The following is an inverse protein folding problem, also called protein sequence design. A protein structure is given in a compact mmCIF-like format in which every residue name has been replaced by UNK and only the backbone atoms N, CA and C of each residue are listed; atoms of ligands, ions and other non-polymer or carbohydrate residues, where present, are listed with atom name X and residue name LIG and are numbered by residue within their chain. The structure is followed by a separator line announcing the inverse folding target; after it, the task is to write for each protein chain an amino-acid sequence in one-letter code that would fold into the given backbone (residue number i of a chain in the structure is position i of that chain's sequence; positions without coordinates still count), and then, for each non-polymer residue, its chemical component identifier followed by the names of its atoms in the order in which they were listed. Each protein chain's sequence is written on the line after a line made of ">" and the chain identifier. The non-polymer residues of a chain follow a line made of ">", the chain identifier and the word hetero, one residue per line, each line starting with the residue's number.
data_IF_954042926922
#
_entry.id   IF_954042926922
#
_cell.length_a   1.000
_cell.length_b   1.000
_cell.length_c   1.000
_cell.angle_alpha   90.00
_cell.angle_beta   90.00
_cell.angle_gamma   90.00
#
_symmetry.space_group_name_H-M   'P 1'
#
loop_
_entity.id
_entity.type
_entity.pdbx_description
1 polymer ?
2 polymer ?
3 water ?
#
# COMPACT_ATOMS: atom_id res chain seq x y z
N UNK A 7 -20.11 -2.51 -3.10
CA UNK A 7 -19.64 -3.41 -4.16
C UNK A 7 -18.26 -3.09 -4.67
N UNK A 8 -17.59 -4.09 -5.22
CA UNK A 8 -16.26 -3.90 -5.74
C UNK A 8 -16.47 -2.95 -6.85
N UNK A 9 -17.69 -2.93 -7.40
CA UNK A 9 -17.99 -2.02 -8.50
C UNK A 9 -18.00 -0.66 -7.89
N UNK A 10 -18.59 -0.57 -6.70
CA UNK A 10 -18.66 0.68 -5.94
C UNK A 10 -17.22 1.20 -5.86
N UNK A 11 -16.26 0.29 -5.66
CA UNK A 11 -14.85 0.71 -5.58
C UNK A 11 -14.17 1.10 -6.92
N UNK A 12 -14.50 0.35 -7.97
CA UNK A 12 -13.97 0.57 -9.32
C UNK A 12 -14.21 2.00 -9.79
N UNK A 13 -15.41 2.48 -9.49
CA UNK A 13 -15.79 3.82 -9.86
C UNK A 13 -15.08 4.86 -9.01
N UNK A 14 -14.77 4.55 -7.76
CA UNK A 14 -14.08 5.53 -6.93
C UNK A 14 -12.76 5.69 -7.59
N UNK A 15 -12.25 4.55 -8.04
CA UNK A 15 -10.95 4.54 -8.70
C UNK A 15 -10.90 5.01 -10.15
N UNK A 16 -12.00 4.92 -10.89
CA UNK A 16 -11.86 5.35 -12.27
C UNK A 16 -12.11 6.82 -12.36
N UNK A 17 -12.36 7.30 -13.57
CA UNK A 17 -12.65 8.69 -13.88
C UNK A 17 -13.90 8.69 -14.73
N UNK A 18 -14.85 7.81 -14.36
CA UNK A 18 -16.18 7.65 -15.04
C UNK A 18 -16.74 6.18 -15.02
N UNK A 19 -16.13 5.40 -15.89
CA UNK A 19 -16.33 3.99 -16.09
C UNK A 19 -15.20 3.72 -17.02
N UNK A 20 -14.24 3.01 -16.49
CA UNK A 20 -13.13 2.66 -17.29
C UNK A 20 -11.76 3.20 -17.11
N UNK A 21 -11.59 4.49 -16.94
CA UNK A 21 -10.21 4.85 -16.84
C UNK A 21 -9.56 5.01 -15.55
N UNK A 22 -8.72 4.05 -15.18
CA UNK A 22 -8.01 4.17 -13.91
C UNK A 22 -6.87 5.04 -14.36
N UNK A 23 -5.99 5.50 -13.49
CA UNK A 23 -4.91 6.35 -13.95
C UNK A 23 -3.66 5.81 -13.32
N UNK A 24 -2.50 6.23 -13.81
CA UNK A 24 -1.28 5.73 -13.22
C UNK A 24 -0.44 6.81 -12.55
N UNK A 25 0.27 6.39 -11.53
CA UNK A 25 1.17 7.24 -10.76
C UNK A 25 1.96 8.26 -11.57
N UNK A 26 1.67 9.52 -11.31
CA UNK A 26 2.36 10.58 -12.00
C UNK A 26 3.79 10.60 -11.43
N UNK A 27 4.00 9.88 -10.33
CA UNK A 27 5.32 9.84 -9.70
C UNK A 27 5.53 8.69 -8.67
N UNK A 28 6.76 8.25 -8.53
CA UNK A 28 7.14 7.15 -7.65
C UNK A 28 6.99 7.06 -6.16
N UNK A 29 6.44 8.05 -5.50
CA UNK A 29 6.35 7.93 -4.06
C UNK A 29 5.41 9.03 -3.67
N UNK A 30 4.61 8.78 -2.66
CA UNK A 30 3.68 9.77 -2.23
C UNK A 30 3.35 9.31 -0.84
N UNK A 31 3.40 10.25 0.10
CA UNK A 31 3.08 10.00 1.48
C UNK A 31 1.57 10.06 1.29
N UNK A 32 0.84 8.97 1.49
CA UNK A 32 -0.59 9.09 1.29
C UNK A 32 -1.35 9.52 2.56
N UNK A 33 -0.69 9.38 3.70
CA UNK A 33 -1.26 9.76 4.98
C UNK A 33 -0.03 10.00 5.83
N UNK A 34 -0.15 11.03 6.67
CA UNK A 34 0.89 11.48 7.57
C UNK A 34 1.75 10.38 8.09
N UNK A 35 3.04 10.51 7.76
CA UNK A 35 4.04 9.55 8.15
C UNK A 35 4.13 8.27 7.29
N UNK A 36 3.02 7.95 6.59
CA UNK A 36 2.91 6.77 5.69
C UNK A 36 3.06 7.06 4.17
N UNK A 37 4.15 6.57 3.59
CA UNK A 37 4.46 6.73 2.16
C UNK A 37 4.34 5.44 1.30
N UNK A 38 3.67 5.53 0.14
CA UNK A 38 3.44 4.44 -0.86
C UNK A 38 4.21 4.82 -2.11
N UNK A 39 5.18 4.00 -2.48
CA UNK A 39 6.03 4.27 -3.66
C UNK A 39 6.36 2.98 -4.42
N UNK A 40 7.31 3.02 -5.36
CA UNK A 40 7.64 1.81 -6.10
C UNK A 40 9.01 1.29 -5.83
N UNK A 41 9.44 0.36 -6.67
CA UNK A 41 10.75 -0.29 -6.57
C UNK A 41 11.96 0.62 -6.37
N UNK A 42 12.17 1.55 -7.30
CA UNK A 42 13.32 2.50 -7.23
C UNK A 42 13.57 3.20 -5.90
N UNK A 43 12.55 3.88 -5.37
CA UNK A 43 12.68 4.58 -4.11
C UNK A 43 13.18 3.61 -3.10
N UNK A 44 12.47 2.48 -3.06
CA UNK A 44 12.78 1.38 -2.19
C UNK A 44 14.23 1.09 -2.34
N UNK A 45 14.70 1.00 -3.57
CA UNK A 45 16.14 0.73 -3.76
C UNK A 45 17.05 1.94 -3.90
N UNK A 46 16.55 3.13 -3.54
CA UNK A 46 17.35 4.37 -3.61
C UNK A 46 17.44 4.95 -2.21
N UNK A 47 18.35 4.34 -1.50
CA UNK A 47 18.64 4.67 -0.15
C UNK A 47 18.94 6.13 0.18
N UNK A 48 19.77 6.87 -0.56
CA UNK A 48 19.97 8.24 -0.11
C UNK A 48 18.72 9.03 -0.26
N UNK A 49 17.69 8.45 -0.84
CA UNK A 49 16.49 9.25 -0.94
C UNK A 49 15.63 8.95 0.30
N UNK A 50 15.51 7.66 0.64
CA UNK A 50 14.74 7.22 1.80
C UNK A 50 15.28 8.00 2.98
N UNK A 51 16.58 8.28 2.97
CA UNK A 51 17.20 9.06 4.05
C UNK A 51 16.65 10.52 4.10
N UNK A 52 16.76 11.24 2.99
CA UNK A 52 16.28 12.61 2.89
C UNK A 52 14.79 12.49 3.17
N UNK A 53 14.17 11.38 2.81
CA UNK A 53 12.74 11.28 3.09
C UNK A 53 12.61 10.98 4.54
N UNK A 54 13.72 10.70 5.21
CA UNK A 54 13.64 10.39 6.63
C UNK A 54 12.69 9.21 6.91
N UNK A 55 12.56 8.32 5.94
CA UNK A 55 11.73 7.13 6.05
C UNK A 55 12.63 6.26 6.89
N UNK A 56 12.07 5.53 7.86
CA UNK A 56 12.94 4.67 8.70
C UNK A 56 12.59 3.16 8.64
N UNK A 57 11.50 2.87 7.96
CA UNK A 57 11.00 1.53 7.83
C UNK A 57 10.49 1.17 6.47
N UNK A 58 10.86 -0.04 6.03
CA UNK A 58 10.39 -0.52 4.73
C UNK A 58 9.54 -1.74 4.87
N UNK A 59 8.53 -1.82 4.03
CA UNK A 59 7.64 -2.97 4.02
C UNK A 59 7.59 -3.25 2.51
N UNK A 60 8.26 -4.32 2.14
CA UNK A 60 8.31 -4.65 0.76
C UNK A 60 7.16 -5.56 0.66
N UNK A 61 6.09 -5.16 0.01
CA UNK A 61 4.94 -6.04 -0.09
C UNK A 61 5.05 -6.86 -1.32
N UNK A 62 6.13 -6.72 -2.08
CA UNK A 62 6.26 -7.53 -3.29
C UNK A 62 7.59 -8.20 -3.26
N UNK A 63 7.92 -8.78 -2.13
CA UNK A 63 9.21 -9.42 -2.00
C UNK A 63 9.44 -10.67 -2.83
N UNK A 64 10.51 -10.63 -3.61
CA UNK A 64 10.95 -11.73 -4.49
C UNK A 64 11.91 -11.48 -5.70
N UNK A 65 12.11 -12.50 -6.55
CA UNK A 65 13.02 -12.32 -7.73
C UNK A 65 12.36 -12.48 -9.07
N UNK A 66 11.04 -12.39 -9.16
CA UNK A 66 10.40 -12.54 -10.47
C UNK A 66 10.34 -11.18 -11.10
N UNK A 67 9.88 -11.13 -12.34
CA UNK A 67 9.80 -9.82 -12.95
C UNK A 67 8.82 -8.90 -12.20
N UNK A 68 7.96 -9.47 -11.36
CA UNK A 68 6.98 -8.65 -10.63
C UNK A 68 7.29 -8.43 -9.14
N UNK A 69 8.53 -8.73 -8.71
CA UNK A 69 8.98 -8.60 -7.33
C UNK A 69 10.26 -7.74 -7.13
N UNK A 70 10.56 -7.38 -5.88
CA UNK A 70 11.71 -6.58 -5.64
C UNK A 70 12.58 -7.43 -4.79
N UNK A 71 13.71 -7.84 -5.34
CA UNK A 71 14.60 -8.72 -4.60
C UNK A 71 15.53 -7.96 -3.63
N UNK A 72 14.89 -7.35 -2.65
CA UNK A 72 15.57 -6.58 -1.64
C UNK A 72 15.43 -7.58 -0.52
N UNK A 73 15.77 -7.17 0.69
CA UNK A 73 15.66 -8.10 1.81
C UNK A 73 16.34 -7.39 2.93
N UNK A 74 16.11 -7.95 4.11
CA UNK A 74 16.64 -7.46 5.34
C UNK A 74 18.04 -6.85 5.32
N UNK A 75 19.05 -7.70 5.18
CA UNK A 75 20.44 -7.23 5.18
C UNK A 75 20.72 -6.14 4.14
N UNK A 76 19.89 -6.09 3.13
CA UNK A 76 20.04 -5.09 2.11
C UNK A 76 19.87 -3.75 2.85
N UNK A 77 18.94 -3.70 3.80
CA UNK A 77 18.70 -2.48 4.58
C UNK A 77 19.58 -2.34 5.82
N UNK A 78 20.31 -3.36 6.14
CA UNK A 78 21.24 -3.30 7.26
C UNK A 78 22.29 -2.17 6.95
N UNK A 79 22.67 -1.68 8.05
CA UNK A 79 23.57 -0.57 8.44
C UNK A 79 23.52 0.79 7.70
N UNK A 80 22.32 1.14 7.49
CA UNK A 80 21.87 2.41 6.99
C UNK A 80 20.71 2.62 7.93
N UNK A 81 20.68 1.58 8.76
CA UNK A 81 19.72 1.37 9.82
C UNK A 81 18.33 1.80 9.42
N UNK A 82 17.62 0.88 8.77
CA UNK A 82 16.27 1.12 8.33
C UNK A 82 15.62 -0.21 8.71
N UNK A 83 14.53 -0.15 9.47
CA UNK A 83 13.90 -1.39 9.89
C UNK A 83 13.11 -1.92 8.77
N UNK A 84 13.30 -3.22 8.54
CA UNK A 84 12.68 -3.91 7.42
C UNK A 84 11.75 -5.02 7.62
N UNK A 85 10.77 -5.11 6.74
CA UNK A 85 9.84 -6.21 6.83
C UNK A 85 9.40 -6.51 5.41
N UNK A 86 9.62 -7.77 5.03
CA UNK A 86 9.28 -8.25 3.70
C UNK A 86 8.00 -9.07 3.60
N UNK A 87 7.42 -9.10 2.42
CA UNK A 87 6.20 -9.88 2.26
C UNK A 87 6.21 -10.30 0.86
N UNK A 88 6.19 -11.60 0.64
CA UNK A 88 6.21 -12.18 -0.69
C UNK A 88 4.83 -12.35 -1.30
N UNK A 89 4.26 -11.24 -1.79
CA UNK A 89 2.94 -11.21 -2.37
C UNK A 89 2.83 -11.21 -3.88
N UNK A 90 1.64 -11.53 -4.39
CA UNK A 90 1.42 -11.59 -5.82
C UNK A 90 0.22 -10.78 -6.24
N UNK A 91 0.54 -9.81 -7.10
CA UNK A 91 -0.45 -8.93 -7.62
C UNK A 91 -1.35 -9.52 -8.66
N UNK A 92 -2.13 -10.47 -8.20
CA UNK A 92 -3.04 -11.17 -9.04
C UNK A 92 -4.36 -11.35 -8.27
N UNK A 93 -5.49 -11.41 -8.94
CA UNK A 93 -6.72 -11.58 -8.20
C UNK A 93 -6.77 -12.80 -7.32
N UNK A 94 -5.96 -13.82 -7.57
CA UNK A 94 -6.03 -15.04 -6.76
C UNK A 94 -5.59 -14.76 -5.34
N UNK A 95 -4.47 -14.06 -5.27
CA UNK A 95 -3.85 -13.70 -4.03
C UNK A 95 -4.62 -13.25 -2.86
N UNK A 96 -4.31 -13.87 -1.73
CA UNK A 96 -4.93 -13.56 -0.47
C UNK A 96 -3.93 -12.78 0.29
N UNK A 97 -3.83 -11.51 -0.10
CA UNK A 97 -2.93 -10.57 0.51
C UNK A 97 -3.45 -10.24 1.89
N UNK A 98 -4.75 -10.46 2.04
CA UNK A 98 -5.55 -10.27 3.24
C UNK A 98 -5.14 -11.27 4.25
N UNK A 99 -4.09 -12.06 3.92
CA UNK A 99 -3.60 -13.01 4.91
C UNK A 99 -2.49 -12.28 5.72
N UNK A 100 -1.95 -11.17 5.19
CA UNK A 100 -0.91 -10.45 5.92
C UNK A 100 -1.34 -9.06 6.58
N UNK A 101 -2.63 -8.73 6.61
CA UNK A 101 -3.20 -7.47 7.05
C UNK A 101 -2.63 -7.12 8.41
N UNK A 102 -2.90 -7.98 9.41
CA UNK A 102 -2.40 -7.79 10.80
C UNK A 102 -0.91 -7.54 10.83
N UNK A 103 -0.15 -8.56 10.42
CA UNK A 103 1.32 -8.59 10.34
C UNK A 103 1.79 -7.21 9.87
N UNK A 104 1.20 -6.77 8.76
CA UNK A 104 1.48 -5.46 8.15
C UNK A 104 1.08 -4.30 9.04
N UNK A 105 -0.20 -4.23 9.39
CA UNK A 105 -0.69 -3.17 10.25
C UNK A 105 0.16 -3.16 11.52
N UNK A 106 0.35 -4.32 12.13
CA UNK A 106 1.15 -4.42 13.34
C UNK A 106 2.53 -3.73 13.14
N UNK A 107 3.14 -3.84 11.97
CA UNK A 107 4.47 -3.21 11.66
C UNK A 107 4.36 -1.67 11.45
N UNK A 108 3.35 -1.27 10.69
CA UNK A 108 3.09 0.13 10.43
C UNK A 108 2.88 0.82 11.78
N UNK A 109 2.22 0.15 12.73
CA UNK A 109 2.00 0.72 14.06
C UNK A 109 3.23 0.86 14.90
N UNK A 110 4.13 -0.09 14.77
CA UNK A 110 5.31 -0.04 15.56
C UNK A 110 6.13 1.04 14.91
N UNK A 111 5.96 1.11 13.60
CA UNK A 111 6.67 2.10 12.82
C UNK A 111 6.37 3.51 13.33
N UNK A 112 5.09 3.84 13.29
CA UNK A 112 4.66 5.14 13.70
C UNK A 112 4.98 5.50 15.17
N UNK A 113 4.86 4.53 16.09
CA UNK A 113 5.11 4.72 17.51
C UNK A 113 6.39 5.49 17.88
N UNK A 114 7.45 5.42 17.05
CA UNK A 114 8.71 6.13 17.35
C UNK A 114 8.35 7.49 17.06
N UNK A 115 8.93 8.47 17.71
CA UNK A 115 8.34 9.74 17.31
C UNK A 115 8.54 10.45 15.93
N UNK A 116 9.68 10.02 15.27
CA UNK A 116 10.06 10.51 13.99
C UNK A 116 9.97 9.27 13.10
N UNK A 117 8.98 8.47 13.42
CA UNK A 117 8.80 7.26 12.66
C UNK A 117 8.13 7.48 11.31
N UNK A 118 8.85 7.12 10.27
CA UNK A 118 8.34 7.24 8.90
C UNK A 118 8.55 5.87 8.21
N UNK A 119 7.43 5.33 7.72
CA UNK A 119 7.35 4.03 7.04
C UNK A 119 7.03 4.08 5.51
N UNK A 120 7.83 3.37 4.71
CA UNK A 120 7.60 3.31 3.25
C UNK A 120 6.98 1.97 2.90
N UNK A 121 5.70 1.94 2.63
CA UNK A 121 5.07 0.65 2.29
C UNK A 121 5.20 0.59 0.75
N UNK A 122 5.89 -0.41 0.24
CA UNK A 122 6.02 -0.41 -1.22
C UNK A 122 5.94 -1.73 -1.93
N UNK A 123 5.88 -1.65 -3.26
CA UNK A 123 5.82 -2.86 -4.08
C UNK A 123 6.58 -2.65 -5.34
N UNK A 124 6.00 -3.05 -6.43
CA UNK A 124 6.67 -2.90 -7.69
C UNK A 124 6.31 -1.52 -8.24
N UNK A 125 5.04 -1.34 -8.50
CA UNK A 125 4.59 -0.09 -9.04
C UNK A 125 4.04 0.81 -7.97
N UNK A 126 3.71 0.24 -6.82
CA UNK A 126 3.15 1.02 -5.72
C UNK A 126 1.82 1.38 -6.34
N UNK A 127 1.00 0.37 -6.61
CA UNK A 127 -0.30 0.53 -7.28
C UNK A 127 -1.32 -0.51 -6.83
N UNK A 128 -0.89 -1.67 -6.37
CA UNK A 128 -1.84 -2.69 -5.94
C UNK A 128 -1.54 -3.30 -4.55
N UNK A 129 -0.60 -4.24 -4.53
CA UNK A 129 -0.20 -4.91 -3.29
C UNK A 129 0.04 -3.89 -2.15
N UNK A 130 0.78 -2.85 -2.49
CA UNK A 130 1.10 -1.81 -1.54
C UNK A 130 -0.03 -0.95 -1.01
N UNK A 131 -0.76 -0.24 -1.89
CA UNK A 131 -1.86 0.56 -1.41
C UNK A 131 -2.82 -0.30 -0.59
N UNK A 132 -2.98 -1.53 -1.03
CA UNK A 132 -3.86 -2.43 -0.37
C UNK A 132 -3.60 -2.65 1.10
N UNK A 133 -2.37 -2.93 1.47
CA UNK A 133 -2.04 -3.14 2.87
C UNK A 133 -2.45 -1.85 3.59
N UNK A 134 -1.77 -0.76 3.23
CA UNK A 134 -1.96 0.56 3.73
C UNK A 134 -3.43 0.86 3.93
N UNK A 135 -4.20 0.66 2.88
CA UNK A 135 -5.65 0.87 2.96
C UNK A 135 -6.25 0.07 4.11
N UNK A 136 -5.88 -1.21 4.22
CA UNK A 136 -6.39 -2.09 5.30
C UNK A 136 -5.94 -1.57 6.67
N UNK A 137 -4.79 -0.95 6.71
CA UNK A 137 -4.35 -0.42 8.00
C UNK A 137 -5.22 0.72 8.43
N UNK A 138 -5.75 1.50 7.50
CA UNK A 138 -6.56 2.58 7.95
C UNK A 138 -7.86 2.08 8.48
N UNK A 139 -8.39 1.03 7.87
CA UNK A 139 -9.68 0.54 8.31
C UNK A 139 -9.78 -0.06 9.68
N UNK A 140 -8.84 -0.92 10.00
CA UNK A 140 -8.88 -1.57 11.29
C UNK A 140 -8.11 -0.79 12.30
N UNK A 141 -7.32 0.14 11.84
CA UNK A 141 -6.55 0.91 12.77
C UNK A 141 -6.96 2.36 12.90
N UNK A 142 -7.80 2.86 12.00
CA UNK A 142 -8.24 4.25 12.13
C UNK A 142 -9.72 4.30 12.00
N UNK A 143 -10.32 3.19 12.31
CA UNK A 143 -11.77 3.06 12.23
C UNK A 143 -12.46 3.54 10.96
N UNK A 144 -11.71 3.78 9.88
CA UNK A 144 -12.35 4.26 8.63
C UNK A 144 -13.04 3.22 7.69
N UNK A 145 -14.17 3.56 7.09
CA UNK A 145 -14.88 2.64 6.17
C UNK A 145 -14.13 2.58 4.81
N UNK A 146 -14.24 1.46 4.09
CA UNK A 146 -13.51 1.31 2.81
C UNK A 146 -13.57 2.35 1.75
N UNK A 147 -14.72 2.97 1.60
CA UNK A 147 -14.82 3.98 0.59
C UNK A 147 -13.97 5.10 1.02
N UNK A 148 -13.76 5.23 2.34
CA UNK A 148 -12.93 6.34 2.84
C UNK A 148 -11.42 6.26 2.60
N UNK A 149 -10.78 5.25 3.17
CA UNK A 149 -9.34 5.06 3.01
C UNK A 149 -8.92 5.08 1.53
N UNK A 150 -9.72 4.46 0.67
CA UNK A 150 -9.44 4.41 -0.75
C UNK A 150 -9.28 5.79 -1.21
N UNK A 151 -10.32 6.59 -0.96
CA UNK A 151 -10.27 7.98 -1.36
C UNK A 151 -9.08 8.83 -0.86
N UNK A 152 -8.70 8.68 0.41
CA UNK A 152 -7.57 9.45 0.91
C UNK A 152 -6.39 8.99 0.15
N UNK A 153 -6.20 7.68 0.24
CA UNK A 153 -5.07 7.09 -0.43
C UNK A 153 -5.08 7.45 -1.94
N UNK A 154 -6.22 7.25 -2.57
CA UNK A 154 -6.34 7.53 -3.97
C UNK A 154 -6.04 8.97 -4.30
N UNK A 155 -6.56 9.86 -3.49
CA UNK A 155 -6.35 11.25 -3.70
C UNK A 155 -4.91 11.61 -3.59
N UNK A 156 -4.21 10.89 -2.73
CA UNK A 156 -2.81 11.21 -2.56
C UNK A 156 -1.88 10.61 -3.60
N UNK A 157 -2.31 9.49 -4.21
CA UNK A 157 -1.52 8.75 -5.22
C UNK A 157 -2.49 8.11 -6.18
N UNK A 158 -2.09 8.05 -7.45
CA UNK A 158 -2.96 7.44 -8.47
C UNK A 158 -2.76 5.97 -8.30
N UNK A 159 -3.82 5.28 -7.90
CA UNK A 159 -3.73 3.85 -7.65
C UNK A 159 -4.80 3.02 -8.30
N UNK A 160 -4.59 1.70 -8.37
CA UNK A 160 -5.58 0.79 -8.99
C UNK A 160 -5.48 -0.70 -8.60
N UNK A 161 -6.07 -1.13 -7.47
CA UNK A 161 -5.98 -2.54 -7.09
C UNK A 161 -6.85 -3.52 -7.90
N UNK A 162 -6.37 -4.73 -8.05
CA UNK A 162 -7.11 -5.70 -8.84
C UNK A 162 -8.36 -5.99 -8.09
N UNK A 163 -9.37 -6.43 -8.82
CA UNK A 163 -10.63 -6.71 -8.20
C UNK A 163 -10.61 -7.72 -7.02
N UNK A 164 -9.60 -8.60 -6.99
CA UNK A 164 -9.51 -9.59 -5.92
C UNK A 164 -9.21 -8.82 -4.66
N UNK A 165 -8.18 -7.98 -4.75
CA UNK A 165 -7.78 -7.17 -3.62
C UNK A 165 -9.00 -6.29 -3.20
N UNK A 166 -9.71 -5.79 -4.19
CA UNK A 166 -10.86 -4.95 -3.89
C UNK A 166 -11.83 -5.75 -3.04
N UNK A 167 -12.19 -6.91 -3.59
CA UNK A 167 -13.11 -7.82 -2.96
C UNK A 167 -12.60 -8.17 -1.60
N UNK A 168 -11.29 -8.30 -1.44
CA UNK A 168 -10.82 -8.63 -0.10
C UNK A 168 -11.16 -7.55 0.92
N UNK A 169 -11.07 -6.27 0.54
CA UNK A 169 -11.37 -5.12 1.44
C UNK A 169 -12.80 -5.01 1.90
N UNK A 170 -13.72 -5.35 1.02
CA UNK A 170 -15.12 -5.30 1.35
C UNK A 170 -15.47 -6.27 2.44
N UNK A 171 -14.86 -7.42 2.38
CA UNK A 171 -15.15 -8.42 3.38
C UNK A 171 -14.73 -7.83 4.66
N UNK A 172 -13.54 -7.25 4.59
CA UNK A 172 -12.92 -6.60 5.71
C UNK A 172 -13.89 -5.57 6.21
N UNK A 173 -14.46 -4.78 5.29
CA UNK A 173 -15.41 -3.76 5.69
C UNK A 173 -16.54 -4.24 6.59
N UNK A 174 -17.14 -5.37 6.24
CA UNK A 174 -18.23 -5.90 7.05
C UNK A 174 -17.82 -6.70 8.25
N UNK A 175 -16.55 -7.02 8.41
CA UNK A 175 -16.22 -7.78 9.60
C UNK A 175 -16.44 -6.66 10.61
N UNK A 176 -15.62 -5.62 10.40
CA UNK A 176 -15.54 -4.41 11.13
C UNK A 176 -16.84 -3.73 11.34
N UNK A 177 -17.53 -3.46 10.25
CA UNK A 177 -18.82 -2.76 10.35
C UNK A 177 -19.89 -3.48 11.20
N UNK A 178 -19.96 -4.77 11.05
CA UNK A 178 -20.91 -5.59 11.75
C UNK A 178 -20.39 -5.90 13.20
N UNK A 179 -19.10 -5.64 13.46
CA UNK A 179 -18.51 -5.85 14.85
C UNK A 179 -18.57 -4.55 15.51
N UNK A 180 -19.20 -3.61 14.82
CA UNK A 180 -19.31 -2.28 15.33
C UNK A 180 -17.93 -1.69 15.47
N UNK A 181 -17.05 -2.06 14.57
CA UNK A 181 -15.72 -1.56 14.62
C UNK A 181 -15.72 -0.46 13.69
N UNK A 182 -16.82 -0.14 13.06
CA UNK A 182 -16.66 0.95 12.18
C UNK A 182 -16.51 2.33 12.81
N UNK A 183 -17.14 3.30 12.18
CA UNK A 183 -17.05 4.69 12.56
C UNK A 183 -17.48 5.36 11.26
N UNK A 184 -18.78 5.30 11.23
CA UNK A 184 -19.69 5.79 10.24
C UNK A 184 -19.67 7.27 10.15
N UNK B 1 8.22 18.37 -12.01
CA UNK B 1 8.34 17.12 -12.78
C UNK B 1 7.26 16.12 -12.43
N UNK B 2 6.99 15.15 -13.31
CA UNK B 2 5.92 14.20 -12.99
C UNK B 2 5.50 13.05 -13.93
N UNK B 3 6.39 12.07 -14.11
CA UNK B 3 6.09 10.89 -14.98
C UNK B 3 4.94 9.81 -14.85
N UNK B 4 4.31 9.53 -16.01
CA UNK B 4 3.17 8.57 -16.28
C UNK B 4 3.23 7.16 -15.66
N UNK B 5 4.45 6.60 -15.57
CA UNK B 5 4.85 5.24 -14.98
C UNK B 5 4.17 3.80 -15.04
N UNK B 6 2.91 3.57 -14.67
CA UNK B 6 2.32 2.20 -14.67
C UNK B 6 1.96 1.58 -13.26
N UNK B 7 1.20 0.46 -13.12
CA UNK B 7 0.56 -0.41 -14.19
C UNK B 7 -0.95 -0.72 -13.93
N UNK B 8 -1.30 -1.39 -12.83
CA UNK B 8 -2.74 -1.77 -12.46
C UNK B 8 -4.14 -1.54 -13.05
N UNK B 9 -4.45 -2.63 -13.78
CA UNK B 9 -5.60 -3.18 -14.56
C UNK B 9 -5.87 -4.55 -13.83
N UNK B 10 -6.90 -4.46 -13.05
CA UNK B 10 -7.49 -5.35 -12.11
C UNK B 10 -8.42 -6.53 -12.54
N UNK B 11 -8.66 -6.68 -13.86
CA UNK B 11 -9.57 -7.71 -14.48
C UNK B 11 -10.81 -7.99 -13.67
#
# INVERSE_FOLDING_TARGET
>A
SGSFELSVQDLNDLLSDGSGCYSLPSQPCNEVTPRIYVGNASVAQDIPKLQKLGITHVLNAAEGRSFMHVNTNANFYKDSGITYLGIKANDTQEFNLSAYFERAADFIDQALAQKNGRVLVHSREGYSRSPTLVIAYLMMRQKMDVKSALSIVRQNREIGPNDGFLAQLCQLNDRLAKEGKLKP
>B
DDEXTGYVATR
#
